data_IF_711628627294
#
_entry.id   IF_711628627294
#
_cell.length_a   1.000
_cell.length_b   1.000
_cell.length_c   1.000
_cell.angle_alpha   90.00
_cell.angle_beta   90.00
_cell.angle_gamma   90.00
#
_symmetry.space_group_name_H-M   'P 1'
#
loop_
_entity.id
_entity.type
_entity.pdbx_description
1 polymer ?
#
# COMPACT_ATOMS: atom_id res chain seq x y z
N UNK A 1 -0.53 14.19 -15.65
CA UNK A 1 -0.58 12.97 -15.59
C UNK A 1 0.01 12.36 -16.40
N UNK A 2 0.87 11.26 -15.53
CA UNK A 2 2.28 10.67 -16.41
C UNK A 2 1.60 9.15 -16.51
N UNK A 3 2.13 9.26 -17.99
CA UNK A 3 1.99 8.04 -18.47
C UNK A 3 2.97 6.95 -18.08
N UNK A 4 2.11 5.53 -18.01
CA UNK A 4 2.79 4.78 -17.32
C UNK A 4 3.60 3.80 -18.42
N UNK A 5 4.70 3.25 -18.41
CA UNK A 5 5.44 1.80 -19.60
C UNK A 5 6.06 1.17 -18.63
N UNK A 6 5.13 -0.24 -19.18
CA UNK A 6 6.50 -1.51 -18.77
C UNK A 6 7.06 -1.90 -19.28
N UNK A 7 8.42 -1.77 -18.84
CA UNK A 7 9.39 -2.53 -19.96
C UNK A 7 10.09 -3.75 -18.69
N UNK A 8 9.64 -5.14 -19.55
CA UNK A 8 9.61 -6.28 -19.37
C UNK A 8 10.34 -6.94 -20.68
N UNK A 9 10.69 -6.78 -21.81
CA UNK A 9 11.32 -7.58 -22.77
C UNK A 9 12.20 -6.35 -23.42
N UNK A 10 12.53 -7.00 -24.83
CA UNK A 10 13.72 -6.17 -25.45
C UNK A 10 13.03 -5.40 -26.35
N UNK A 11 11.74 -5.77 -26.54
CA UNK A 11 10.89 -5.52 -27.74
C UNK A 11 10.27 -3.92 -26.73
N UNK A 12 9.76 -4.22 -25.46
CA UNK A 12 9.13 -3.38 -24.82
C UNK A 12 10.38 -2.06 -24.68
N UNK A 13 11.11 -2.82 -24.34
CA UNK A 13 12.54 -1.55 -23.65
C UNK A 13 12.63 -0.50 -25.22
N UNK A 14 12.89 -1.27 -26.34
CA UNK A 14 13.16 -0.48 -27.29
C UNK A 14 12.11 0.94 -27.71
N UNK A 15 10.36 0.05 -27.28
CA UNK A 15 9.46 0.95 -27.29
C UNK A 15 9.52 2.27 -26.28
N UNK A 16 9.85 1.80 -25.08
CA UNK A 16 10.02 2.81 -23.98
C UNK A 16 11.17 3.70 -24.40
N UNK A 17 12.53 3.73 -25.71
CA UNK A 17 13.65 4.42 -25.29
C UNK A 17 12.93 5.20 -26.55
N UNK A 18 12.27 4.70 -27.38
CA UNK A 18 11.53 5.47 -28.65
C UNK A 18 10.73 6.47 -28.09
N UNK A 19 10.23 6.43 -27.21
CA UNK A 19 9.07 7.52 -25.70
C UNK A 19 9.53 8.46 -26.08
N UNK A 20 10.77 7.99 -24.97
CA UNK A 20 11.56 9.20 -24.20
C UNK A 20 12.24 9.87 -25.18
N UNK A 21 12.87 9.40 -26.25
CA UNK A 21 13.38 10.21 -27.56
C UNK A 21 12.29 11.66 -28.28
N UNK A 22 11.12 10.82 -28.47
CA UNK A 22 10.02 11.78 -28.34
C UNK A 22 9.72 12.49 -27.65
N UNK A 23 9.49 12.86 -26.75
CA UNK A 23 8.95 13.79 -25.22
C UNK A 23 10.48 14.11 -25.02
N UNK A 24 11.57 13.82 -25.18
CA UNK A 24 13.13 15.22 -24.98
C UNK A 24 12.88 15.78 -26.44
N UNK A 25 12.93 15.31 -27.27
CA UNK A 25 12.68 16.72 -28.71
C UNK A 25 11.28 17.34 -28.52
N UNK A 26 10.04 16.90 -27.78
CA UNK A 26 9.47 17.48 -28.21
C UNK A 26 9.53 19.04 -27.11
N UNK A 27 9.88 18.59 -25.96
CA UNK A 27 9.41 19.50 -24.50
C UNK A 27 10.85 19.55 -24.15
N UNK A 28 11.89 19.10 -24.27
CA UNK A 28 14.01 19.27 -23.81
C UNK A 28 13.42 19.11 -22.53
N UNK A 29 12.52 19.10 -21.72
CA UNK A 29 12.51 18.97 -20.02
C UNK A 29 11.60 17.80 -19.70
N UNK A 30 12.51 16.39 -19.50
CA UNK A 30 11.35 15.49 -19.33
C UNK A 30 12.00 14.66 -17.65
N UNK A 31 11.02 14.73 -16.79
CA UNK A 31 11.04 13.98 -15.48
C UNK A 31 10.69 12.66 -15.74
N UNK A 32 11.46 11.20 -15.04
CA UNK A 32 11.17 10.00 -15.06
C UNK A 32 11.11 10.13 -13.79
N UNK A 33 10.11 8.50 -13.54
CA UNK A 33 10.53 7.89 -12.26
C UNK A 33 9.99 6.27 -12.84
N UNK A 34 10.77 5.69 -11.86
CA UNK A 34 10.71 4.45 -11.95
C UNK A 34 10.20 3.41 -11.08
N UNK A 35 10.11 2.14 -11.02
CA UNK A 35 10.04 0.96 -9.80
C UNK A 35 10.47 -0.30 -10.66
N UNK A 36 10.97 -1.14 -9.75
CA UNK A 36 11.23 -2.50 -10.00
C UNK A 36 10.57 -3.56 -9.87
N UNK A 37 10.65 -4.99 -10.05
CA UNK A 37 10.04 -6.16 -9.77
C UNK A 37 8.42 -5.76 -9.70
N UNK A 38 7.97 -6.81 -9.38
CA UNK A 38 6.32 -6.85 -9.43
C UNK A 38 6.21 -6.54 -8.38
N UNK A 39 4.80 -5.18 -8.40
CA UNK A 39 4.06 -4.59 -6.85
C UNK A 39 2.98 -5.39 -7.25
N UNK A 40 2.16 -5.99 -6.40
CA UNK A 40 1.06 -6.14 -5.87
C UNK A 40 -0.37 -5.72 -6.74
N UNK A 41 -1.20 -6.73 -7.07
CA UNK A 41 -1.90 -6.18 -8.14
C UNK A 41 -3.10 -5.10 -7.37
N UNK A 42 -3.93 -4.64 -8.58
CA UNK A 42 -5.13 -3.45 -7.80
C UNK A 42 -6.13 -3.94 -6.82
N UNK A 43 -6.38 -5.54 -7.39
CA UNK A 43 -7.15 -5.78 -6.55
C UNK A 43 -6.77 -6.27 -5.18
N UNK A 44 -5.30 -6.60 -4.95
CA UNK A 44 -4.70 -6.66 -3.53
C UNK A 44 -5.01 -5.21 -2.74
N UNK A 45 -4.71 -4.00 -3.58
CA UNK A 45 -4.22 -2.74 -3.30
C UNK A 45 -6.06 -2.31 -2.22
N UNK A 46 -7.35 -3.16 -3.51
CA UNK A 46 -8.48 -2.87 -3.06
C UNK A 46 -8.67 -3.69 -1.45
N UNK A 47 -8.14 -4.70 -1.45
CA UNK A 47 -8.85 -5.71 -0.28
C UNK A 47 -7.92 -5.00 0.74
N UNK A 48 -6.47 -4.63 0.62
CA UNK A 48 -5.57 -3.62 1.59
C UNK A 48 -6.43 -2.89 2.19
N UNK A 49 -6.56 -1.77 1.47
CA UNK A 49 -7.48 -0.27 1.91
C UNK A 49 -8.79 -0.81 2.61
N UNK A 50 -9.55 -2.05 2.02
CA UNK A 50 -10.61 -2.32 2.98
C UNK A 50 -10.62 -3.16 4.03
N UNK A 51 -9.48 -3.86 4.54
CA UNK A 51 -8.60 -4.10 5.32
C UNK A 51 -8.29 -3.00 6.32
N UNK A 52 -8.25 -1.89 6.39
CA UNK A 52 -7.69 -0.61 7.12
C UNK A 52 -9.07 -0.01 7.91
N UNK A 53 -9.99 0.17 6.53
CA UNK A 53 -11.32 0.59 7.16
C UNK A 53 -12.07 -0.59 8.11
N UNK A 54 -11.59 -2.41 7.99
CA UNK A 54 -12.11 -2.63 9.08
C UNK A 54 -11.43 -2.77 10.52
N UNK A 55 -10.15 -2.08 10.36
CA UNK A 55 -9.59 -2.38 11.48
C UNK A 55 -9.55 -1.18 12.15
N UNK A 56 -10.18 0.46 11.47
CA UNK A 56 -10.20 1.79 11.73
C UNK A 56 -11.41 1.14 12.87
N UNK A 57 -12.90 0.94 12.08
CA UNK A 57 -13.86 0.48 12.96
C UNK A 57 -14.09 -0.35 14.10
N UNK A 58 -12.94 -1.12 13.92
CA UNK A 58 -12.87 -2.37 15.14
C UNK A 58 -12.30 -1.52 16.13
N UNK A 59 -10.95 -0.76 16.02
CA UNK A 59 -10.45 0.35 17.22
C UNK A 59 -11.36 1.23 17.43
N UNK A 60 -12.07 1.60 16.96
CA UNK A 60 -13.40 2.61 17.01
C UNK A 60 -14.28 2.40 18.02
N UNK A 61 -14.88 1.64 17.53
CA UNK A 61 -15.70 0.39 18.00
C UNK A 61 -15.83 0.02 19.87
N UNK A 62 -14.20 -0.20 19.69
CA UNK A 62 -14.00 -0.47 21.35
C UNK A 62 -13.50 0.76 22.18
N UNK A 63 -13.23 1.65 21.74
CA UNK A 63 -12.61 2.90 22.09
C UNK A 63 -11.41 3.23 22.77
N UNK A 64 -10.78 2.13 21.49
CA UNK A 64 -8.80 2.46 21.69
C UNK A 64 -8.74 3.67 20.51
N UNK A 65 -8.01 4.94 21.26
CA UNK A 65 -7.56 6.33 20.36
C UNK A 65 -6.22 5.91 19.44
N UNK A 66 -6.16 6.68 18.66
CA UNK A 66 -5.06 7.07 18.21
C UNK A 66 -4.42 7.83 18.70
N UNK A 67 -3.33 8.03 19.35
CA UNK A 67 -2.29 9.02 19.51
C UNK A 67 -1.53 9.71 18.66
N UNK A 68 -1.66 10.71 18.52
CA UNK A 68 -0.50 11.44 17.90
C UNK A 68 0.11 12.79 18.59
N UNK A 69 1.41 11.95 18.78
CA UNK A 69 2.54 13.13 19.77
C UNK A 69 3.42 14.06 18.80
N UNK A 70 3.12 14.69 18.69
CA UNK A 70 3.93 16.19 18.26
C UNK A 70 4.75 17.20 19.29
N UNK A 71 5.90 17.21 19.13
CA UNK A 71 6.69 18.47 19.52
C UNK A 71 5.91 19.38 20.41
N UNK A 72 4.73 19.78 19.92
CA UNK A 72 3.68 21.05 20.35
C UNK A 72 2.99 20.46 21.52
N UNK A 73 2.52 18.84 21.91
CA UNK A 73 2.25 18.95 22.60
C UNK A 73 2.67 17.41 23.26
N UNK A 74 3.27 17.51 24.27
CA UNK A 74 3.45 16.91 25.99
C UNK A 74 3.01 15.53 25.64
N UNK A 75 1.92 15.44 25.80
CA UNK A 75 1.00 14.24 26.37
C UNK A 75 0.20 13.68 24.89
N UNK A 76 0.68 14.44 23.57
CA UNK A 76 -0.07 13.92 22.37
C UNK A 76 -1.69 14.30 22.71
N UNK A 77 -2.30 14.30 21.14
CA UNK A 77 -3.47 14.09 20.99
C UNK A 77 -4.33 12.55 20.50
N UNK A 78 -5.39 12.70 21.19
CA UNK A 78 -6.30 11.32 21.29
C UNK A 78 -7.30 11.70 19.84
N UNK A 79 -6.91 10.95 18.50
CA UNK A 79 -7.92 10.82 17.31
C UNK A 79 -8.54 9.88 17.28
N UNK A 80 -9.54 9.49 16.70
CA UNK A 80 -10.69 8.29 15.80
C UNK A 80 -9.60 7.91 14.96
N UNK A 81 -9.52 6.64 14.89
CA UNK A 81 -9.21 6.11 13.81
C UNK A 81 -9.64 5.74 12.35
N UNK A 82 -8.60 6.13 11.09
CA UNK A 82 -9.06 6.18 9.95
C UNK A 82 -8.26 5.48 9.19
N UNK A 83 -8.95 5.17 8.12
CA UNK A 83 -8.18 4.59 6.98
C UNK A 83 -6.52 4.61 6.64
N UNK A 84 -6.44 6.42 6.80
CA UNK A 84 -5.11 6.81 6.74
C UNK A 84 -4.04 6.66 7.93
N UNK A 85 -4.85 6.52 8.96
CA UNK A 85 -3.99 6.23 10.26
C UNK A 85 -3.27 4.78 10.00
N UNK A 86 -4.29 3.71 9.88
CA UNK A 86 -3.94 2.45 9.55
C UNK A 86 -3.48 2.16 8.59
N UNK A 87 -3.24 2.71 7.57
CA UNK A 87 -2.21 2.80 6.30
C UNK A 87 -0.70 3.29 6.90
N UNK A 88 -0.45 3.85 7.71
CA UNK A 88 0.63 4.75 7.90
C UNK A 88 1.46 3.59 9.15
N UNK A 89 0.29 2.84 9.85
CA UNK A 89 1.01 2.00 11.09
C UNK A 89 1.27 0.60 9.73
N UNK A 90 0.84 0.15 8.84
CA UNK A 90 0.87 -0.91 8.12
C UNK A 90 2.47 -0.41 6.95
N UNK A 91 2.38 0.95 6.59
CA UNK A 91 3.57 1.10 5.93
C UNK A 91 5.27 0.92 7.18
N UNK A 92 5.11 1.09 7.98
CA UNK A 92 5.91 1.06 8.84
C UNK A 92 6.27 0.12 8.71
N UNK A 93 5.28 -1.27 8.75
CA UNK A 93 5.65 -2.68 9.25
C UNK A 93 6.33 -2.66 7.45
N UNK A 94 5.71 -2.50 6.70
CA UNK A 94 5.82 -2.77 5.13
C UNK A 94 7.49 -2.21 4.81
N UNK A 95 7.97 -1.13 5.52
CA UNK A 95 9.35 -0.75 5.64
C UNK A 95 10.36 -2.20 6.28
N UNK A 96 10.03 -2.77 7.51
CA UNK A 96 10.66 -3.08 8.27
C UNK A 96 11.20 -4.40 7.31
N UNK A 97 9.74 -5.25 6.74
CA UNK A 97 9.74 -5.88 5.87
C UNK A 97 10.59 -5.99 4.85
N UNK A 98 9.88 -4.80 4.12
CA UNK A 98 10.90 -4.85 2.60
C UNK A 98 11.47 -3.28 2.48
N UNK A 99 12.60 -3.33 3.15
CA UNK A 99 13.19 -1.98 2.91
C UNK A 99 13.13 -1.24 1.38
N UNK A 100 12.89 0.03 1.91
CA UNK A 100 12.71 0.91 0.68
C UNK A 100 11.23 1.13 -0.19
N UNK A 101 10.30 0.75 0.68
CA UNK A 101 9.08 0.67 0.08
C UNK A 101 7.72 1.07 0.97
N UNK A 102 8.61 1.63 2.31
CA UNK A 102 7.37 1.97 3.34
C UNK A 102 6.97 3.59 3.00
N UNK A 103 6.82 4.36 1.80
CA UNK A 103 6.70 5.59 1.43
C UNK A 103 5.33 5.24 0.67
N UNK A 104 4.49 4.18 0.46
CA UNK A 104 3.12 3.97 -0.63
C UNK A 104 3.30 2.42 -0.35
N UNK A 105 1.53 2.19 -0.13
CA UNK A 105 1.22 0.94 -0.18
C UNK A 105 1.26 0.30 -1.33
N UNK A 106 1.32 0.81 -2.75
CA UNK A 106 1.26 0.87 -3.92
C UNK A 106 2.75 -0.16 -4.01
N UNK A 107 3.96 0.30 -3.29
CA UNK A 107 5.16 -0.40 -3.63
C UNK A 107 5.50 -1.91 -2.53
N UNK A 108 4.27 -2.08 -2.28
CA UNK A 108 4.19 -3.12 -1.37
C UNK A 108 4.65 -4.48 -1.79
N UNK A 109 5.74 -5.03 -2.06
CA UNK A 109 5.76 -6.56 -2.45
C UNK A 109 4.88 -7.41 -2.73
N UNK A 110 4.20 -8.12 -3.70
CA UNK A 110 2.48 -8.80 -3.90
C UNK A 110 3.07 -10.18 -3.10
N UNK A 111 4.40 -10.73 -2.87
CA UNK A 111 4.66 -11.78 -1.50
C UNK A 111 4.70 -11.65 -0.26
N UNK A 112 4.90 -10.34 0.19
CA UNK A 112 4.84 -9.38 1.33
C UNK A 112 3.84 -9.47 2.00
N UNK A 113 2.35 -9.09 1.24
CA UNK A 113 1.05 -8.94 1.65
C UNK A 113 0.62 -9.47 3.31
N UNK A 114 1.19 -10.76 3.00
CA UNK A 114 0.50 -12.10 3.93
C UNK A 114 1.02 -11.69 5.41
N UNK A 115 2.53 -11.80 5.11
CA UNK A 115 3.79 -11.63 6.08
C UNK A 115 3.06 -10.42 6.77
N UNK A 116 3.19 -9.22 6.17
CA UNK A 116 2.63 -7.89 7.27
C UNK A 116 1.66 -8.19 7.66
N UNK A 117 0.40 -8.60 7.11
CA UNK A 117 -0.91 -8.59 7.61
C UNK A 117 -0.91 -9.37 8.83
N UNK A 118 -0.08 -10.37 8.66
CA UNK A 118 -0.37 -11.50 10.02
C UNK A 118 1.19 -10.77 11.18
N UNK A 119 1.68 -9.88 10.72
CA UNK A 119 2.63 -9.17 12.03
C UNK A 119 1.75 -8.29 12.81
N UNK A 120 0.79 -7.46 11.62
CA UNK A 120 -0.15 -6.14 12.16
C UNK A 120 -1.39 -7.04 12.76
N UNK A 121 -2.32 -7.94 12.06
CA UNK A 121 -3.08 -8.45 12.95
C UNK A 121 -2.91 -9.10 14.07
N UNK A 122 -1.82 -9.97 14.21
CA UNK A 122 -1.71 -10.64 15.16
C UNK A 122 -1.43 -9.97 16.70
N UNK A 123 -0.50 -8.47 16.53
CA UNK A 123 -0.42 -7.41 17.53
C UNK A 123 -1.93 -7.05 17.55
N UNK A 124 -2.61 -6.66 16.72
CA UNK A 124 -4.05 -5.78 17.58
C UNK A 124 -4.91 -7.40 18.61
N UNK A 125 -4.79 -8.24 17.82
CA UNK A 125 -5.25 -9.23 18.73
C UNK A 125 -4.49 -9.43 20.11
N UNK A 126 -3.52 -8.96 19.88
CA UNK A 126 -2.99 -9.44 21.51
C UNK A 126 -3.08 -8.19 22.27
N UNK A 127 -2.96 -6.85 21.40
CA UNK A 127 -3.91 -5.64 22.50
C UNK A 127 -5.38 -5.67 22.67
N UNK A 128 -5.96 -6.44 21.85
CA UNK A 128 -7.30 -5.98 22.09
C UNK A 128 -7.90 -7.18 22.39
N UNK A 129 -7.58 -7.83 23.21
CA UNK A 129 -7.53 -9.26 23.65
C UNK A 129 -8.96 -10.11 22.62
N UNK A 130 -8.09 -9.83 21.58
CA UNK A 130 -9.28 -11.08 20.38
C UNK A 130 -10.50 -9.87 19.91
N UNK A 131 -10.71 -8.73 20.26
CA UNK A 131 -11.60 -7.94 20.05
C UNK A 131 -11.10 -7.04 18.61
N UNK A 132 -10.46 -6.78 18.44
CA UNK A 132 -10.09 -6.61 16.77
C UNK A 132 -9.01 -7.84 15.92
N UNK A 133 -10.26 -8.74 15.41
CA UNK A 133 -9.08 -9.85 14.59
C UNK A 133 -9.92 -9.88 13.31
N UNK A 134 -9.36 -9.20 12.43
CA UNK A 134 -10.29 -8.67 11.04
C UNK A 134 -9.58 -9.27 10.25
N UNK A 135 -10.11 -10.37 9.76
CA UNK A 135 -9.44 -11.23 8.01
C UNK A 135 -9.35 -10.30 7.08
N UNK A 136 -8.22 -10.73 6.16
CA UNK A 136 -7.63 -9.99 5.62
C UNK A 136 -8.59 -10.52 4.31
N UNK A 137 -9.19 -9.22 3.72
CA UNK A 137 -10.56 -9.88 2.58
C UNK A 137 -9.90 -10.48 1.49
N UNK A 138 -10.76 -11.48 0.87
CA UNK A 138 -10.63 -12.50 -0.15
C UNK A 138 -10.51 -11.71 -1.10
N UNK A 139 -9.33 -12.13 -1.70
CA UNK A 139 -9.54 -11.68 -3.61
C UNK A 139 -10.03 -11.69 -4.25
N UNK A 140 -11.10 -13.19 -3.63
CA UNK A 140 -11.73 -13.16 -4.68
C UNK A 140 -13.42 -11.96 -4.70
N UNK A 141 -13.52 -11.48 -3.18
CA UNK A 141 -14.33 -10.34 -3.31
C UNK A 141 -14.14 -9.21 -4.70
N UNK A 142 -12.82 -8.99 -4.83
CA UNK A 142 -12.29 -8.24 -6.31
C UNK A 142 -11.67 -9.08 -7.14
N UNK A 143 -12.42 -9.71 -7.82
CA UNK A 143 -11.90 -10.49 -8.82
C UNK A 143 -11.15 -9.43 -9.70
N UNK A 144 -10.00 -9.71 -10.15
CA UNK A 144 -9.26 -9.28 -10.99
C UNK A 144 -10.15 -8.97 -12.53
N UNK A 145 -9.81 -7.41 -12.72
CA UNK A 145 -11.01 -7.26 -14.61
C UNK A 145 -9.64 -7.93 -15.42
N UNK A 146 -10.05 -9.01 -15.86
CA UNK A 146 -10.26 -9.24 -17.32
C UNK A 146 -8.32 -9.43 -16.74
N UNK A 147 -8.22 -10.68 -16.58
CA UNK A 147 -7.27 -11.40 -16.76
C UNK A 147 -7.45 -12.12 -17.73
N UNK A 148 -7.93 -11.41 -19.22
CA UNK A 148 -8.04 -11.91 -20.46
C UNK A 148 -6.48 -12.29 -20.97
N UNK A 149 -5.85 -13.04 -20.15
CA UNK A 149 -4.99 -13.76 -20.82
C UNK A 149 -5.54 -14.42 -21.98
N UNK A 150 -6.01 -14.04 -23.31
CA UNK A 150 -5.85 -15.37 -24.59
C UNK A 150 -4.73 -15.85 -24.24
#
# INVERSE_FOLDING_TARGET
MGERVTVNSDKSLGTFMARVAELHASSGWVTYSWATGRTRSNNQNSAMWKYFGHVAEGLNRIEIPCYISSPMFKTGIEVEWTKDLVSKMWLSVQEAVAPGTGDSTRKCPKDKVSSIYDIINRKLVDLTNGQVNEPFPAILDYPEKAKKHG
#
